data_IF_175430120126
#
_entry.id   IF_175430120126
#
_cell.length_a   1.000
_cell.length_b   1.000
_cell.length_c   1.000
_cell.angle_alpha   90.00
_cell.angle_beta   90.00
_cell.angle_gamma   90.00
#
_symmetry.space_group_name_H-M   'P 1'
#
loop_
_entity.id
_entity.type
_entity.pdbx_description
1 polymer ?
#
# COMPACT_ATOMS: atom_id res chain seq x y z
N UNK A 1 19.00 21.14 -3.82
CA UNK A 1 18.38 19.80 -4.21
C UNK A 1 18.18 20.37 -5.18
N UNK A 2 17.85 20.29 -6.54
CA UNK A 2 17.24 20.52 -7.34
C UNK A 2 15.28 19.66 -7.46
N UNK A 3 14.38 20.27 -6.67
CA UNK A 3 13.39 19.77 -7.52
C UNK A 3 13.04 19.12 -8.72
N UNK A 4 12.49 17.80 -8.99
CA UNK A 4 12.29 17.25 -10.17
C UNK A 4 10.54 17.06 -9.63
N UNK A 5 9.71 17.49 -10.79
CA UNK A 5 8.75 16.84 -11.09
C UNK A 5 8.51 15.49 -11.57
N UNK A 6 7.52 14.86 -11.25
CA UNK A 6 7.26 13.06 -11.31
C UNK A 6 7.01 13.70 -13.26
N UNK A 7 7.35 12.93 -14.08
CA UNK A 7 6.59 13.15 -15.38
C UNK A 7 5.65 11.50 -15.66
N UNK A 8 4.61 11.79 -16.29
CA UNK A 8 3.65 11.03 -16.60
C UNK A 8 4.38 9.81 -17.47
N UNK A 9 4.15 8.18 -17.35
CA UNK A 9 4.29 7.47 -18.03
C UNK A 9 3.61 6.37 -18.94
N UNK A 10 3.37 5.50 -19.97
CA UNK A 10 2.34 4.42 -20.00
C UNK A 10 1.91 3.74 -18.13
N UNK A 11 2.67 3.87 -17.23
CA UNK A 11 2.18 2.78 -16.19
C UNK A 11 1.96 3.65 -15.05
N UNK A 12 2.39 4.86 -14.81
CA UNK A 12 1.86 5.77 -13.79
C UNK A 12 1.66 6.98 -14.20
N UNK A 13 0.26 7.57 -13.90
CA UNK A 13 -0.04 8.94 -14.05
C UNK A 13 -0.22 9.56 -12.47
N UNK A 14 1.00 10.86 -12.85
CA UNK A 14 0.59 11.64 -11.23
C UNK A 14 -0.31 12.72 -11.79
N UNK A 15 -0.57 12.88 -10.63
CA UNK A 15 -1.72 14.21 -10.02
C UNK A 15 -0.81 15.13 -9.71
N UNK A 16 -1.81 16.29 -10.23
CA UNK A 16 -1.16 17.59 -9.85
C UNK A 16 -0.84 17.44 -7.94
N UNK A 17 -1.76 16.73 -7.33
CA UNK A 17 -2.04 16.93 -5.88
C UNK A 17 -0.72 15.66 -5.21
N UNK A 18 -0.38 15.07 -5.59
CA UNK A 18 0.22 14.07 -5.55
C UNK A 18 1.87 15.07 -5.86
N UNK A 19 2.14 15.54 -6.87
CA UNK A 19 3.09 16.27 -7.16
C UNK A 19 3.67 18.06 -5.99
N UNK A 20 2.43 18.40 -5.66
CA UNK A 20 2.44 19.12 -4.54
C UNK A 20 3.11 18.46 -2.78
N UNK A 21 2.05 17.20 -2.87
CA UNK A 21 2.37 16.52 -1.48
C UNK A 21 4.07 16.06 -1.12
N UNK A 22 4.50 15.79 -2.62
CA UNK A 22 5.48 15.43 -2.83
C UNK A 22 6.48 16.86 -2.65
N UNK A 23 6.50 17.56 -3.00
CA UNK A 23 7.15 18.79 -2.77
C UNK A 23 7.26 18.93 -1.26
N UNK A 24 6.22 19.33 -0.22
CA UNK A 24 5.88 19.64 0.84
C UNK A 24 6.80 18.62 1.80
N UNK A 25 6.87 16.79 1.47
CA UNK A 25 7.15 16.07 1.77
C UNK A 25 8.74 16.19 1.74
N UNK A 26 9.02 16.55 0.64
CA UNK A 26 10.51 15.68 -0.14
C UNK A 26 10.65 14.87 -0.04
N UNK A 27 9.67 14.26 -1.00
CA UNK A 27 9.65 13.26 -1.54
C UNK A 27 9.72 12.90 -2.99
N UNK A 28 10.62 11.83 -3.04
CA UNK A 28 11.36 11.77 -4.83
C UNK A 28 10.13 10.79 -5.47
N UNK A 29 10.21 10.63 -6.72
CA UNK A 29 9.56 9.73 -7.40
C UNK A 29 9.66 8.00 -7.30
N UNK A 30 11.15 7.82 -7.16
CA UNK A 30 11.73 6.66 -7.02
C UNK A 30 11.31 6.27 -5.41
N UNK A 31 11.28 7.06 -4.51
CA UNK A 31 10.52 6.76 -3.24
C UNK A 31 8.77 6.02 -3.20
N UNK A 32 8.52 6.57 -3.87
CA UNK A 32 6.47 6.64 -4.01
C UNK A 32 6.91 5.23 -4.91
N UNK A 33 7.27 5.34 -6.01
CA UNK A 33 7.49 3.81 -6.50
C UNK A 33 7.87 2.83 -6.08
N UNK A 34 9.15 2.94 -5.18
CA UNK A 34 9.66 1.70 -3.81
C UNK A 34 8.07 1.55 -3.13
N UNK A 35 7.48 2.47 -2.54
CA UNK A 35 6.35 2.35 -1.89
C UNK A 35 5.33 1.73 -2.28
N UNK A 36 4.71 1.59 -4.03
CA UNK A 36 4.15 1.03 -4.51
C UNK A 36 4.44 -0.48 -5.13
N UNK A 37 5.84 -0.97 -5.51
CA UNK A 37 6.81 -2.12 -5.70
C UNK A 37 6.21 -2.86 -4.56
N UNK A 38 6.82 -2.65 -3.30
CA UNK A 38 7.01 -3.42 -2.23
C UNK A 38 6.50 -2.89 -0.78
N UNK A 39 5.19 -2.67 -1.01
CA UNK A 39 4.42 -2.55 0.18
C UNK A 39 4.35 -3.18 1.66
N UNK A 40 4.40 -2.48 2.79
CA UNK A 40 4.44 -3.43 3.87
C UNK A 40 3.08 -3.72 4.50
N UNK A 41 2.52 -2.47 4.08
CA UNK A 41 0.64 -2.63 4.66
C UNK A 41 0.14 -2.07 3.41
N UNK A 42 -0.73 -2.41 3.15
CA UNK A 42 -2.51 -2.35 2.08
C UNK A 42 -3.49 -1.94 3.30
N UNK A 43 -4.03 -1.05 2.34
CA UNK A 43 -5.27 -0.81 2.70
C UNK A 43 -6.18 -0.20 1.71
N UNK A 44 -7.64 -1.04 1.55
CA UNK A 44 -8.46 -0.49 0.51
C UNK A 44 -8.95 0.59 0.84
N UNK A 45 -9.24 1.49 -0.12
CA UNK A 45 -10.12 2.66 -0.05
C UNK A 45 -11.83 2.33 -0.39
N UNK A 46 -12.82 3.34 0.20
CA UNK A 46 -13.86 3.74 -0.14
C UNK A 46 -14.43 3.49 -1.36
N UNK A 47 -13.71 4.45 -1.70
CA UNK A 47 -14.02 4.14 -3.21
C UNK A 47 -13.44 2.97 -4.67
N UNK A 48 -13.94 2.58 -5.09
CA UNK A 48 -13.53 1.52 -5.85
C UNK A 48 -12.29 1.59 -6.39
N UNK A 49 -11.67 0.62 -6.68
CA UNK A 49 -10.51 0.26 -7.32
C UNK A 49 -9.21 1.33 -6.75
N UNK A 50 -9.83 1.73 -5.21
CA UNK A 50 -8.43 2.80 -4.64
C UNK A 50 -8.09 2.35 -3.87
N UNK A 51 -6.74 2.02 -3.41
CA UNK A 51 -5.75 1.39 -2.20
C UNK A 51 -4.37 2.27 -1.90
N UNK A 52 -4.58 2.48 -0.43
CA UNK A 52 -3.55 2.83 -0.10
C UNK A 52 -2.34 2.05 0.54
N UNK A 53 -1.23 2.35 0.17
CA UNK A 53 -0.18 1.57 0.85
C UNK A 53 1.05 2.21 1.58
N UNK A 54 1.49 1.46 2.17
CA UNK A 54 2.68 2.06 3.40
C UNK A 54 4.01 1.39 3.35
N UNK A 55 4.96 2.08 3.54
CA UNK A 55 6.23 1.48 3.90
C UNK A 55 6.79 2.32 5.04
N UNK A 56 7.44 1.55 6.22
CA UNK A 56 7.77 2.00 7.16
C UNK A 56 9.30 2.47 6.47
N UNK A 57 10.44 4.00 7.28
CA UNK A 57 10.80 4.40 7.04
C UNK A 57 11.93 5.13 8.37
N UNK A 58 13.01 5.38 7.99
CA UNK A 58 14.17 6.00 9.02
C UNK A 58 14.47 4.66 9.75
N UNK A 59 14.23 5.23 11.61
CA UNK A 59 14.95 4.15 12.53
C UNK A 59 14.58 3.30 12.73
N UNK A 60 14.09 1.73 11.51
CA UNK A 60 13.52 0.90 11.87
C UNK A 60 14.47 0.04 13.13
N UNK A 61 13.50 -0.06 14.39
CA UNK A 61 14.33 -0.96 15.69
C UNK A 61 12.86 -2.34 15.12
N UNK A 62 14.30 -3.21 15.14
CA UNK A 62 13.62 -4.56 15.14
C UNK A 62 13.87 -5.23 17.11
N UNK A 63 12.64 -5.80 17.30
CA UNK A 63 12.83 -6.65 18.67
C UNK A 63 14.39 -7.02 18.75
N UNK A 64 15.44 -6.73 19.63
CA UNK A 64 16.48 -7.58 20.16
C UNK A 64 16.04 -8.27 21.73
N UNK A 65 16.04 -9.37 21.28
CA UNK A 65 15.77 -10.38 22.89
C UNK A 65 16.74 -9.87 23.18
N UNK A 66 16.74 -8.85 24.26
CA UNK A 66 17.86 -8.86 25.83
C UNK A 66 18.06 -9.70 26.10
N UNK A 67 19.23 -10.17 26.22
CA UNK A 67 19.09 -11.13 27.28
C UNK A 67 19.14 -10.53 29.03
N UNK A 68 18.23 -10.88 29.53
CA UNK A 68 17.91 -10.47 31.17
C UNK A 68 19.39 -10.05 31.57
N UNK A 69 19.46 -8.85 32.34
CA UNK A 69 20.97 -9.01 33.26
C UNK A 69 20.88 -10.03 33.99
N UNK A 70 22.19 -10.93 34.36
CA UNK A 70 22.75 -11.62 34.98
C UNK A 70 22.50 -12.74 34.40
N UNK A 71 22.15 -13.40 33.38
CA UNK A 71 22.13 -14.83 32.46
C UNK A 71 22.96 -14.90 31.06
N UNK A 72 24.02 -15.67 31.38
CA UNK A 72 24.81 -16.45 30.23
C UNK A 72 24.40 -16.55 29.09
N UNK A 73 24.60 -16.52 27.85
CA UNK A 73 24.03 -17.02 26.71
C UNK A 73 23.70 -18.60 26.50
N UNK A 74 24.61 -19.03 27.67
CA UNK A 74 24.61 -20.74 27.55
C UNK A 74 24.18 -21.65 28.67
N UNK A 75 22.59 -21.30 28.33
CA UNK A 75 21.49 -21.90 28.99
C UNK A 75 20.24 -22.22 28.53
N UNK A 76 20.42 -23.84 27.64
CA UNK A 76 18.55 -24.30 26.76
C UNK A 76 18.41 -24.72 28.13
N UNK A 77 16.83 -24.65 28.66
CA UNK A 77 16.00 -25.60 28.53
C UNK A 77 14.67 -25.34 29.59
N UNK A 78 13.75 -25.16 28.45
CA UNK A 78 11.88 -25.14 29.14
C UNK A 78 11.81 -24.97 30.68
N UNK A 79 11.47 -23.05 30.85
CA UNK A 79 10.51 -22.69 31.77
C UNK A 79 9.61 -21.64 31.42
N UNK A 80 8.71 -22.08 31.00
CA UNK A 80 7.81 -21.10 30.89
C UNK A 80 7.32 -19.69 31.51
N UNK A 81 6.91 -18.90 30.72
CA UNK A 81 5.65 -18.49 30.70
C UNK A 81 5.14 -17.67 29.98
N UNK A 82 4.22 -17.33 28.76
CA UNK A 82 3.49 -16.59 28.24
C UNK A 82 3.35 -14.70 28.89
N UNK A 83 4.70 -14.12 28.22
CA UNK A 83 4.73 -12.93 28.45
C UNK A 83 5.29 -12.92 26.72
N UNK A 84 3.88 -12.96 25.73
CA UNK A 84 3.63 -12.54 24.27
C UNK A 84 4.56 -12.86 23.45
N UNK A 85 4.95 -14.08 23.02
CA UNK A 85 5.69 -14.35 21.61
C UNK A 85 5.49 -13.31 20.67
N UNK A 86 4.35 -11.89 20.58
CA UNK A 86 3.94 -11.19 19.66
C UNK A 86 4.56 -9.85 19.64
N UNK A 87 5.40 -9.42 21.18
CA UNK A 87 5.77 -8.46 21.03
C UNK A 87 7.22 -8.53 21.23
N UNK A 88 8.06 -9.62 20.63
CA UNK A 88 9.05 -9.40 20.22
C UNK A 88 9.45 -9.67 18.69
N UNK A 89 8.73 -9.31 17.92
CA UNK A 89 8.68 -8.99 17.07
C UNK A 89 8.19 -7.65 16.47
N UNK A 90 8.04 -6.93 17.32
CA UNK A 90 7.45 -5.56 17.23
C UNK A 90 8.33 -4.57 16.51
N UNK A 91 8.53 -4.91 15.19
CA UNK A 91 9.13 -3.57 14.27
C UNK A 91 8.74 -2.09 14.88
N UNK A 92 9.58 -1.34 15.28
CA UNK A 92 9.04 0.20 15.60
C UNK A 92 9.95 0.95 14.60
N UNK A 93 9.05 1.74 14.15
CA UNK A 93 9.45 3.07 13.29
C UNK A 93 9.04 4.72 13.63
N UNK A 94 9.76 5.50 13.42
CA UNK A 94 9.52 6.66 13.57
C UNK A 94 8.38 7.57 12.38
N UNK A 95 8.81 6.96 10.91
CA UNK A 95 7.98 7.55 10.31
C UNK A 95 7.42 6.50 9.02
N UNK A 96 6.45 6.73 8.64
CA UNK A 96 5.91 6.06 7.15
C UNK A 96 5.34 7.16 6.25
N UNK A 97 6.13 6.29 4.95
CA UNK A 97 5.58 7.05 3.74
C UNK A 97 4.25 6.06 3.31
N UNK A 98 3.40 6.55 2.84
CA UNK A 98 1.62 6.28 2.63
C UNK A 98 1.88 7.00 1.26
N UNK A 99 1.59 6.43 0.25
CA UNK A 99 0.93 6.52 -1.16
C UNK A 99 -0.16 5.53 -1.53
N UNK A 100 -1.70 7.14 -1.81
CA UNK A 100 -2.73 6.55 -2.57
C UNK A 100 -3.01 6.05 -3.96
N UNK A 101 -3.25 5.45 -4.63
CA UNK A 101 -3.48 5.47 -6.13
C UNK A 101 -4.66 4.60 -6.14
N UNK A 102 -5.00 5.20 -7.21
CA UNK A 102 -6.28 4.04 -8.54
C UNK A 102 -6.17 3.12 -9.47
N UNK A 103 -6.21 1.71 -9.50
CA UNK A 103 -5.86 0.93 -10.42
C UNK A 103 -7.25 1.63 -11.57
N UNK A 104 -6.70 2.36 -12.56
CA UNK A 104 -7.51 2.29 -13.78
C UNK A 104 -7.50 0.21 -14.64
N UNK A 105 -8.37 0.10 -14.67
CA UNK A 105 -8.53 -1.15 -15.64
C UNK A 105 -8.86 -0.47 -16.72
N UNK A 106 -7.95 -0.42 -17.83
CA UNK A 106 -8.33 0.03 -19.30
C UNK A 106 -9.43 -1.01 -20.00
N UNK A 107 -10.66 -0.80 -19.26
CA UNK A 107 -12.10 -1.63 -20.06
C UNK A 107 -12.81 -0.28 -20.39
N UNK A 108 -12.39 0.92 -20.45
CA UNK A 108 -13.39 2.30 -20.96
C UNK A 108 -12.88 2.92 -22.52
N UNK A 109 -13.21 2.11 -23.60
CA UNK A 109 -13.57 2.21 -25.00
C UNK A 109 -13.37 0.89 -25.86
N UNK A 110 -14.18 -0.39 -25.16
CA UNK A 110 -14.37 -1.19 -26.17
C UNK A 110 -16.53 -1.04 -26.10
N UNK A 111 -16.64 0.07 -27.20
CA UNK A 111 -17.75 0.27 -27.63
C UNK A 111 -18.03 -0.33 -29.15
N UNK A 112 -17.50 0.22 -29.79
CA UNK A 112 -17.40 -0.10 -31.19
C UNK A 112 -16.43 -0.93 -32.23
N UNK A 113 -16.20 -2.20 -31.58
CA UNK A 113 -15.88 -3.06 -32.50
C UNK A 113 -15.83 -4.44 -32.66
N UNK A 114 -17.11 -4.51 -33.37
CA UNK A 114 -17.43 -5.91 -34.10
C UNK A 114 -17.09 -6.09 -35.34
N UNK A 115 -16.98 -7.26 -35.22
CA UNK A 115 -15.74 -7.96 -36.25
C UNK A 115 -14.37 -7.66 -36.24
N UNK A 116 -13.53 -8.87 -36.45
CA UNK A 116 -13.98 -10.19 -37.11
C UNK A 116 -13.49 -11.03 -36.70
N UNK A 117 -13.67 -12.62 -37.05
CA UNK A 117 -13.90 -14.00 -35.99
C UNK A 117 -12.48 -14.89 -36.47
N UNK A 118 -11.99 -15.13 -35.51
CA UNK A 118 -10.92 -16.48 -35.37
C UNK A 118 -9.42 -16.61 -36.21
N UNK A 119 -8.32 -15.89 -35.29
CA UNK A 119 -7.08 -16.53 -35.33
C UNK A 119 -6.58 -15.74 -34.46
N UNK A 120 -6.00 -16.38 -33.52
CA UNK A 120 -4.37 -16.23 -32.97
C UNK A 120 -4.88 -16.42 -31.41
N UNK A 121 -4.54 -17.13 -30.92
CA UNK A 121 -4.08 -17.60 -29.56
C UNK A 121 -3.04 -16.73 -28.99
N UNK A 122 -1.96 -16.61 -30.50
CA UNK A 122 -0.69 -15.80 -30.00
C UNK A 122 -1.19 -14.29 -29.93
N UNK A 123 -2.05 -13.42 -30.19
CA UNK A 123 -2.91 -12.51 -29.87
C UNK A 123 -3.57 -12.28 -28.68
N UNK A 124 -4.35 -13.51 -28.85
CA UNK A 124 -4.89 -13.59 -26.99
C UNK A 124 -3.88 -13.51 -26.05
N UNK A 125 -3.01 -14.03 -26.16
CA UNK A 125 -1.56 -14.31 -24.93
C UNK A 125 -0.81 -12.52 -25.10
N UNK A 126 -1.02 -12.24 -26.83
CA UNK A 126 -0.28 -10.88 -26.81
C UNK A 126 -1.32 -9.66 -25.54
N UNK A 127 -2.56 -9.78 -26.03
CA UNK A 127 -3.93 -8.94 -25.29
C UNK A 127 -3.04 -9.13 -24.19
N UNK A 128 -3.14 -10.47 -23.51
CA UNK A 128 -3.61 -10.70 -21.91
C UNK A 128 -2.10 -10.22 -21.56
N UNK A 129 -0.86 -10.84 -22.16
CA UNK A 129 -0.08 -9.59 -21.02
C UNK A 129 0.08 -7.87 -21.81
N UNK A 130 -0.36 -7.44 -22.58
CA UNK A 130 -0.83 -5.97 -22.63
C UNK A 130 -1.75 -5.49 -21.64
N UNK A 131 -2.80 -6.88 -21.52
CA UNK A 131 -3.51 -6.23 -20.46
C UNK A 131 -3.38 -6.40 -18.82
N UNK A 132 -2.12 -6.98 -18.61
CA UNK A 132 -1.25 -6.81 -17.36
C UNK A 132 -0.86 -4.93 -16.93
N UNK A 133 -0.83 -3.75 -18.50
CA UNK A 133 -0.61 -2.94 -18.57
C UNK A 133 -1.67 -2.51 -17.78
N UNK A 134 -2.43 -2.26 -16.50
CA UNK A 134 -2.87 -1.74 -15.37
C UNK A 134 -2.11 -0.14 -14.71
N UNK A 135 -3.07 0.57 -16.00
CA UNK A 135 -2.07 2.01 -15.44
C UNK A 135 -2.58 2.77 -13.95
N UNK A 136 -1.86 3.03 -13.33
CA UNK A 136 -1.65 3.33 -11.77
C UNK A 136 -2.05 4.87 -11.86
N UNK A 137 -2.89 5.39 -11.59
CA UNK A 137 -2.98 6.68 -10.90
C UNK A 137 -2.71 7.35 -9.42
N UNK A 138 -1.75 7.59 -9.62
CA UNK A 138 -1.11 8.43 -7.69
C UNK A 138 -1.66 9.30 -7.58
N UNK A 139 -2.58 9.26 -6.24
CA UNK A 139 -3.47 10.63 -6.24
C UNK A 139 -3.07 11.28 -5.18
N UNK A 140 -1.87 10.74 -3.72
CA UNK A 140 -1.65 11.47 -3.06
C UNK A 140 -0.35 10.53 -2.32
N UNK A 141 0.40 11.06 -1.38
CA UNK A 141 1.36 10.86 -0.83
C UNK A 141 1.36 11.59 0.55
N UNK A 142 1.50 10.69 1.67
CA UNK A 142 2.35 11.85 2.76
C UNK A 142 3.22 10.83 3.57
N UNK A 143 3.81 11.72 4.32
CA UNK A 143 5.11 11.05 6.01
C UNK A 143 4.23 11.05 7.02
N UNK A 144 3.68 10.43 7.69
CA UNK A 144 3.69 10.23 8.51
C UNK A 144 4.61 10.05 10.10
N UNK A 145 4.11 10.79 11.28
CA UNK A 145 5.45 10.58 12.26
C UNK A 145 4.71 9.25 12.96
N UNK A 146 5.56 8.22 13.41
CA UNK A 146 5.04 6.96 13.83
C UNK A 146 4.51 6.09 13.33
N UNK A 147 3.98 5.39 14.07
CA UNK A 147 3.38 4.32 13.38
C UNK A 147 1.77 4.54 13.51
N UNK A 148 1.27 4.26 12.36
CA UNK A 148 -0.01 4.90 11.59
C UNK A 148 -1.07 3.97 12.75
N UNK A 149 -2.20 4.05 13.14
CA UNK A 149 -3.31 3.11 13.94
C UNK A 149 -3.78 2.40 12.89
N UNK A 150 -3.88 1.03 13.15
CA UNK A 150 -4.84 -0.49 12.65
C UNK A 150 -6.02 0.30 12.74
N UNK A 151 -6.98 0.03 11.65
CA UNK A 151 -8.23 0.41 11.17
C UNK A 151 -9.31 0.14 12.64
N UNK A 152 -10.21 0.70 13.19
CA UNK A 152 -11.16 0.60 14.25
C UNK A 152 -12.10 0.33 13.61
N UNK A 153 -12.79 -1.07 14.10
CA UNK A 153 -14.02 -1.72 13.54
C UNK A 153 -15.08 -0.48 13.56
N UNK A 154 -15.77 -0.60 12.64
CA UNK A 154 -16.93 0.72 12.43
C UNK A 154 -18.31 0.08 13.71
N UNK A 155 -18.38 1.15 14.33
CA UNK A 155 -18.99 0.96 15.30
C UNK A 155 -20.17 -0.07 15.12
N UNK A 156 -21.10 -0.82 16.33
CA UNK A 156 -21.74 -1.67 15.68
C UNK A 156 -23.61 -0.57 15.26
N UNK A 157 -23.30 -0.08 16.11
CA UNK A 157 -24.72 1.08 15.78
C UNK A 157 -24.62 1.61 14.38
N UNK A 158 -23.54 2.33 13.49
CA UNK A 158 -23.10 2.77 12.39
C UNK A 158 -23.64 1.61 11.61
N UNK A 159 -23.27 0.42 11.46
CA UNK A 159 -23.34 -1.01 10.87
C UNK A 159 -24.98 -1.01 10.88
N UNK A 160 -25.94 -1.18 12.21
CA UNK A 160 -27.29 -0.94 12.07
C UNK A 160 -27.99 -0.51 11.40
N UNK A 161 -27.26 0.75 11.90
CA UNK A 161 -28.09 2.38 10.81
C UNK A 161 -28.47 1.98 9.00
N UNK A 162 -27.11 1.08 8.50
CA UNK A 162 -26.68 1.24 7.20
C UNK A 162 -27.45 0.03 6.64
N UNK A 163 -27.70 -1.19 7.46
CA UNK A 163 -28.30 -2.08 7.65
C UNK A 163 -29.96 -1.82 7.30
N UNK A 164 -30.72 -0.79 8.33
CA UNK A 164 -31.87 -0.27 8.21
C UNK A 164 -32.11 0.01 7.29
N UNK A 165 -31.00 1.58 6.67
CA UNK A 165 -31.61 2.37 5.68
C UNK A 165 -31.42 1.34 4.29
N UNK A 166 -30.34 0.33 4.01
CA UNK A 166 -30.40 -0.66 2.99
C UNK A 166 -31.38 -1.69 2.56
N UNK A 167 -32.54 -1.89 3.95
CA UNK A 167 -33.79 -2.77 3.79
C UNK A 167 -35.07 -1.99 4.47
N UNK A 168 -35.01 -0.55 4.07
CA UNK A 168 -36.11 0.26 4.14
C UNK A 168 -36.36 0.05 2.62
#
# INVERSE_FOLDING_TARGET
MQWKTPKNTDKYLWTAHVSEKMHYYGLSEQKILGVIRNPKRIETGIVENTVAVMVPVGNIKKGNIKPKWGRPAFGNFNAEKEISKEKANEESWNQEIWVMYQLKNLKFKISNLKLAEKKDERLKKLQDKINTKKQITIISAWRYPGISPKSNPIPEEILKEIEEIAFA
#
